data_IF_391709311708
#
_entry.id   IF_391709311708
#
_cell.length_a   1.000
_cell.length_b   1.000
_cell.length_c   1.000
_cell.angle_alpha   90.00
_cell.angle_beta   90.00
_cell.angle_gamma   90.00
#
_symmetry.space_group_name_H-M   'P 1'
#
loop_
_entity.id
_entity.type
_entity.pdbx_description
1 polymer ?
#
# COMPACT_ATOMS: atom_id res chain seq x y z
N UNK A 1 -8.25 8.56 -15.28
CA UNK A 1 -7.05 7.86 -14.45
C UNK A 1 -6.01 7.88 -15.35
N UNK A 2 -4.58 7.78 -15.13
CA UNK A 2 -3.66 8.43 -15.75
C UNK A 2 -3.29 6.55 -16.30
N UNK A 3 -3.01 7.18 -17.96
CA UNK A 3 -2.93 6.16 -18.43
C UNK A 3 -1.39 5.36 -18.14
N UNK A 4 -0.57 6.54 -17.84
CA UNK A 4 0.94 6.17 -17.40
C UNK A 4 1.28 5.50 -15.90
N UNK A 5 0.21 5.74 -15.02
CA UNK A 5 -0.01 4.89 -13.93
C UNK A 5 -0.86 3.50 -14.17
N UNK A 6 -1.46 3.61 -14.92
CA UNK A 6 -1.71 1.51 -15.07
C UNK A 6 -1.17 1.01 -15.79
N UNK A 7 -0.82 1.77 -16.91
CA UNK A 7 1.10 0.88 -17.87
C UNK A 7 1.75 0.59 -16.78
N UNK A 8 2.34 1.24 -15.90
CA UNK A 8 3.05 1.21 -14.77
C UNK A 8 2.89 -0.22 -13.52
N UNK A 9 1.84 0.36 -13.24
CA UNK A 9 1.19 -0.61 -12.00
C UNK A 9 0.88 -2.23 -13.47
N UNK A 10 0.59 -2.29 -14.37
CA UNK A 10 0.26 -3.55 -14.92
C UNK A 10 1.85 -4.58 -15.06
N UNK A 11 2.56 -3.08 -15.62
CA UNK A 11 4.23 -3.80 -15.75
C UNK A 11 4.54 -4.32 -14.45
N UNK A 12 4.37 -3.58 -13.55
CA UNK A 12 4.99 -4.23 -11.94
C UNK A 12 4.44 -5.42 -11.76
N UNK A 13 3.08 -5.59 -11.76
CA UNK A 13 2.33 -6.58 -11.84
C UNK A 13 2.64 -8.02 -12.55
N UNK A 14 3.26 -7.93 -13.51
CA UNK A 14 3.54 -9.02 -14.44
C UNK A 14 4.54 -9.10 -13.94
N UNK A 15 5.82 -8.06 -14.17
CA UNK A 15 7.30 -8.65 -13.40
C UNK A 15 7.57 -8.88 -11.98
N UNK A 16 6.59 -8.50 -10.81
CA UNK A 16 6.47 -9.59 -9.66
C UNK A 16 5.94 -10.55 -9.73
N UNK A 17 5.25 -11.26 -10.64
CA UNK A 17 4.35 -12.11 -10.67
C UNK A 17 5.42 -13.19 -11.71
N UNK A 18 6.70 -12.84 -12.80
CA UNK A 18 7.19 -13.80 -13.80
C UNK A 18 8.00 -14.85 -13.23
N UNK A 19 7.69 -16.11 -13.39
CA UNK A 19 8.53 -17.47 -12.89
C UNK A 19 9.92 -17.03 -13.30
N UNK A 20 10.36 -16.61 -14.70
CA UNK A 20 11.96 -16.35 -14.75
C UNK A 20 12.35 -15.61 -13.63
N UNK A 21 11.83 -14.60 -13.23
CA UNK A 21 12.43 -13.96 -11.48
C UNK A 21 12.45 -14.58 -10.20
N UNK A 22 11.83 -15.99 -10.62
CA UNK A 22 11.46 -16.57 -9.22
C UNK A 22 12.85 -16.57 -8.62
N UNK A 23 14.16 -16.51 -8.94
CA UNK A 23 15.23 -16.75 -8.38
C UNK A 23 15.78 -15.28 -7.39
N UNK A 24 14.65 -14.18 -7.50
CA UNK A 24 15.00 -13.00 -6.91
C UNK A 24 13.59 -13.57 -5.34
N UNK A 25 13.48 -14.51 -4.97
CA UNK A 25 12.47 -14.73 -4.23
C UNK A 25 13.31 -14.42 -2.73
N UNK A 26 14.37 -14.21 -2.60
CA UNK A 26 15.26 -14.23 -1.74
C UNK A 26 15.44 -12.46 -1.28
N UNK A 27 15.02 -11.60 -2.06
CA UNK A 27 15.05 -10.03 -1.97
C UNK A 27 14.10 -9.82 -1.22
N UNK A 28 13.98 -8.71 -0.29
CA UNK A 28 12.73 -8.36 0.19
C UNK A 28 12.11 -7.12 -0.19
N UNK A 29 11.13 -7.76 -1.14
CA UNK A 29 10.56 -5.78 -1.97
C UNK A 29 9.81 -5.26 -0.69
N UNK A 30 9.71 -4.03 -0.79
CA UNK A 30 8.98 -3.56 0.42
C UNK A 30 7.41 -3.05 -0.22
N UNK A 31 7.07 -4.05 -1.26
CA UNK A 31 5.57 -4.02 -1.54
C UNK A 31 5.28 -5.43 -1.44
N UNK A 32 3.74 -5.69 -1.20
CA UNK A 32 2.39 -6.39 -0.47
C UNK A 32 2.60 -7.27 -1.93
N UNK A 33 3.95 -8.07 -1.78
CA UNK A 33 3.27 -9.23 -2.43
C UNK A 33 3.81 -10.76 -1.84
N UNK A 34 3.00 -11.93 -1.42
CA UNK A 34 2.94 -13.44 -0.97
C UNK A 34 4.51 -13.88 -1.02
N UNK A 35 5.23 -14.27 -0.46
CA UNK A 35 6.20 -15.02 -0.70
C UNK A 35 5.68 -16.17 -0.79
N UNK A 36 4.30 -17.01 -0.39
CA UNK A 36 3.95 -18.31 -0.75
C UNK A 36 3.59 -18.67 -1.61
N UNK A 37 3.19 -17.65 -2.70
CA UNK A 37 2.49 -17.52 -4.31
C UNK A 37 3.94 -18.21 -4.80
N UNK A 38 3.37 -19.28 -5.47
CA UNK A 38 4.72 -19.89 -6.56
C UNK A 38 5.14 -19.04 -7.66
N UNK A 39 4.30 -17.88 -7.80
CA UNK A 39 4.99 -16.97 -9.18
C UNK A 39 5.47 -15.36 -8.58
N UNK A 40 5.57 -15.60 -7.46
CA UNK A 40 5.97 -14.73 -6.73
C UNK A 40 7.47 -14.34 -7.04
N UNK A 41 7.94 -13.25 -7.68
CA UNK A 41 9.48 -12.86 -7.99
C UNK A 41 10.37 -12.23 -6.76
N UNK A 42 9.69 -11.99 -5.79
CA UNK A 42 10.16 -10.71 -4.91
C UNK A 42 9.67 -11.48 -3.20
N UNK A 43 10.35 -11.57 -2.04
CA UNK A 43 9.82 -11.89 -0.75
C UNK A 43 9.03 -10.62 -0.35
N UNK A 44 7.55 -10.82 0.48
CA UNK A 44 6.83 -9.82 1.06
C UNK A 44 8.06 -8.88 2.54
N UNK A 45 8.44 -7.66 2.39
CA UNK A 45 9.35 -7.28 3.04
C UNK A 45 9.01 -7.17 4.47
N UNK A 46 7.21 -7.40 5.13
CA UNK A 46 7.01 -7.19 5.92
C UNK A 46 7.23 -8.43 6.76
N UNK A 47 7.00 -9.53 5.79
CA UNK A 47 7.10 -11.54 6.21
C UNK A 47 8.72 -11.49 6.51
N UNK A 48 9.24 -11.03 5.76
CA UNK A 48 10.85 -11.23 6.14
C UNK A 48 10.88 -10.08 7.74
N UNK A 49 10.55 -8.62 8.03
CA UNK A 49 10.60 -7.92 9.03
C UNK A 49 10.26 -9.28 10.19
N UNK A 50 9.15 -9.90 10.35
CA UNK A 50 8.67 -10.57 11.17
C UNK A 50 9.23 -11.75 11.59
N UNK A 51 9.66 -12.90 10.36
CA UNK A 51 10.30 -13.84 10.51
C UNK A 51 11.85 -13.44 11.35
N UNK A 52 12.52 -11.93 11.02
CA UNK A 52 13.89 -11.60 12.30
C UNK A 52 13.66 -11.35 13.19
N UNK A 53 12.50 -10.59 13.26
CA UNK A 53 11.59 -10.39 14.75
C UNK A 53 11.46 -11.69 15.29
N UNK A 54 11.11 -12.82 15.33
CA UNK A 54 10.69 -14.13 15.31
C UNK A 54 12.69 -15.01 16.07
N UNK A 55 13.40 -14.83 15.06
CA UNK A 55 14.33 -15.46 15.59
C UNK A 55 15.38 -14.17 16.59
N UNK A 56 14.78 -13.10 16.78
CA UNK A 56 15.64 -12.28 18.18
C UNK A 56 17.21 -11.13 16.83
N UNK A 57 16.78 -11.68 15.73
CA UNK A 57 17.98 -11.48 15.14
C UNK A 57 17.48 -9.87 14.15
N UNK A 58 18.39 -8.94 14.26
CA UNK A 58 18.52 -7.38 13.79
C UNK A 58 18.44 -7.99 12.15
N UNK A 59 17.11 -6.91 11.93
CA UNK A 59 16.94 -7.20 10.14
C UNK A 59 17.62 -6.03 9.46
N UNK A 60 19.17 -5.84 9.38
CA UNK A 60 19.61 -4.64 8.93
C UNK A 60 19.03 -4.81 7.24
N UNK A 61 19.41 -5.93 6.87
CA UNK A 61 19.14 -6.13 5.08
C UNK A 61 17.54 -5.44 4.60
N UNK A 62 16.87 -5.79 5.67
CA UNK A 62 14.83 -5.37 5.79
C UNK A 62 14.85 -3.60 5.54
N UNK A 63 15.19 -3.55 7.17
CA UNK A 63 15.12 -2.22 7.65
C UNK A 63 16.45 -0.99 6.60
N UNK A 64 17.09 -1.44 5.94
CA UNK A 64 17.80 -0.68 5.11
C UNK A 64 17.28 -0.46 3.67
N UNK A 65 16.19 -1.46 2.94
CA UNK A 65 15.84 -1.26 2.08
C UNK A 65 14.73 -0.15 2.29
N UNK A 66 13.90 -0.53 3.46
CA UNK A 66 12.53 -0.10 3.38
C UNK A 66 13.13 1.49 3.77
N UNK A 67 14.48 1.38 4.34
CA UNK A 67 14.79 3.13 4.08
C UNK A 67 15.68 3.95 3.10
N UNK A 68 16.08 3.05 2.48
CA UNK A 68 16.49 3.45 1.36
C UNK A 68 15.42 3.27 0.14
N UNK A 69 14.42 2.92 0.19
CA UNK A 69 13.02 3.12 -0.76
C UNK A 69 12.63 4.26 -0.14
N UNK A 70 12.49 3.96 1.25
CA UNK A 70 11.26 5.13 1.70
C UNK A 70 11.72 6.93 1.65
N UNK A 71 12.83 6.75 1.97
CA UNK A 71 13.73 8.12 1.78
C UNK A 71 13.67 8.17 0.44
N UNK A 72 14.10 7.89 -0.30
CA UNK A 72 13.88 8.28 -1.89
C UNK A 72 12.58 7.80 -2.79
N UNK A 73 11.70 7.15 -2.92
CA UNK A 73 10.84 7.03 -3.22
C UNK A 73 9.17 7.35 -2.93
N UNK A 74 9.29 6.87 -1.46
CA UNK A 74 8.56 6.91 -0.31
C UNK A 74 7.18 5.95 -0.58
N UNK A 75 5.93 6.66 0.11
CA UNK A 75 4.31 6.17 -0.29
C UNK A 75 4.49 6.13 -1.96
N UNK A 76 5.42 6.38 -2.85
CA UNK A 76 4.77 6.02 -4.37
C UNK A 76 5.06 5.07 -5.12
N UNK A 77 5.66 4.27 -4.37
CA UNK A 77 5.68 2.77 -4.23
C UNK A 77 4.01 2.41 -4.19
N UNK A 78 3.67 3.09 -3.11
CA UNK A 78 2.51 2.46 -2.86
C UNK A 78 0.86 2.25 -3.94
N UNK A 79 1.16 4.00 -4.95
CA UNK A 79 0.33 4.67 -5.54
C UNK A 79 0.53 3.49 -6.94
N UNK A 80 1.74 3.72 -7.22
CA UNK A 80 2.53 3.36 -8.72
C UNK A 80 2.68 1.61 -8.84
N UNK A 81 3.25 1.02 -8.17
CA UNK A 81 4.01 0.00 -8.25
C UNK A 81 3.38 -1.38 -7.76
N UNK A 82 2.65 -0.80 -6.36
CA UNK A 82 2.38 -2.19 -5.65
C UNK A 82 0.64 -2.99 -6.59
N UNK A 83 0.96 -4.09 -6.66
CA UNK A 83 0.29 -4.93 -7.88
C UNK A 83 -1.27 -4.75 -6.30
N UNK A 84 -0.77 -4.96 -5.24
CA UNK A 84 -2.54 -5.18 -4.33
C UNK A 84 -3.18 -3.45 -4.42
N UNK A 85 -2.70 -3.19 -4.61
CA UNK A 85 -3.08 -1.21 -4.76
C UNK A 85 -3.93 -1.14 -5.90
N UNK A 86 -3.34 -1.60 -7.13
CA UNK A 86 -4.30 -1.94 -8.32
C UNK A 86 -5.10 -2.83 -8.47
N UNK A 87 -5.60 -4.03 -7.41
CA UNK A 87 -6.41 -4.69 -7.22
C UNK A 87 -7.55 -3.75 -7.02
N UNK A 88 -7.17 -3.37 -5.20
CA UNK A 88 -8.00 -2.28 -5.00
C UNK A 88 -8.78 -1.16 -5.38
N UNK A 89 -7.98 -0.50 -6.63
CA UNK A 89 -8.28 0.20 -7.92
C UNK A 89 -9.67 -0.50 -8.62
N UNK A 90 -8.99 -1.79 -9.25
CA UNK A 90 -10.41 -2.23 -9.77
C UNK A 90 -11.58 -2.77 -9.28
N UNK A 91 -11.37 -3.35 -8.02
CA UNK A 91 -12.57 -3.87 -7.28
C UNK A 91 -13.30 -2.77 -6.90
N UNK A 92 -12.47 -1.08 -7.01
CA UNK A 92 -13.56 -0.06 -6.52
C UNK A 92 -14.62 0.56 -7.68
N UNK A 93 -13.91 0.16 -9.20
CA UNK A 93 -15.00 0.45 -10.34
C UNK A 93 -16.11 -0.21 -10.08
N UNK A 94 -16.82 -1.20 -9.46
CA UNK A 94 -18.06 -1.83 -9.16
C UNK A 94 -18.90 -1.29 -8.75
N UNK A 95 -19.92 -1.16 -9.64
CA UNK A 95 -21.20 -0.37 -9.22
C UNK A 95 -21.39 -0.68 -7.86
N UNK A 96 -21.03 -0.10 -6.80
CA UNK A 96 -21.68 -0.27 -5.51
C UNK A 96 -21.97 1.52 -4.80
N UNK A 97 -22.49 1.40 -3.42
CA UNK A 97 -22.62 2.48 -2.57
C UNK A 97 -21.44 2.91 -2.19
N UNK A 98 -21.06 4.28 -2.70
CA UNK A 98 -19.56 4.25 -2.64
C UNK A 98 -20.01 5.07 -0.80
N UNK A 99 -18.77 4.81 0.06
CA UNK A 99 -18.56 5.31 1.06
C UNK A 99 -17.28 5.72 1.47
N UNK A 100 -17.17 6.98 1.84
CA UNK A 100 -16.07 7.97 2.37
C UNK A 100 -15.87 7.63 3.99
N UNK A 101 -14.70 6.90 4.72
CA UNK A 101 -14.47 7.37 5.83
C UNK A 101 -13.71 8.23 6.35
N UNK A 102 -14.11 8.74 7.88
CA UNK A 102 -13.35 9.60 8.37
C UNK A 102 -11.78 9.32 8.35
N UNK A 103 -11.01 10.59 8.41
CA UNK A 103 -9.51 10.76 7.92
C UNK A 103 -8.74 9.82 9.43
N UNK A 104 -9.97 9.82 10.65
CA UNK A 104 -8.78 9.36 11.26
C UNK A 104 -8.41 7.39 11.37
N UNK A 105 -9.35 7.00 10.41
CA UNK A 105 -8.74 5.37 10.35
C UNK A 105 -7.63 5.16 9.50
N UNK A 106 -6.70 5.87 9.58
CA UNK A 106 -5.70 6.01 8.77
C UNK A 106 -4.87 5.62 9.80
N UNK A 107 -5.10 5.89 11.35
CA UNK A 107 -4.17 5.44 12.68
C UNK A 107 -4.54 4.11 12.84
N UNK A 108 -5.29 3.14 12.38
CA UNK A 108 -5.40 1.40 12.64
C UNK A 108 -4.24 1.07 12.01
N UNK A 109 -3.90 1.70 11.03
CA UNK A 109 -2.73 0.73 10.55
C UNK A 109 -1.67 0.75 11.57
N UNK A 110 -1.24 1.92 12.58
CA UNK A 110 -0.33 1.92 13.16
C UNK A 110 -0.16 0.94 14.11
N UNK A 111 -1.26 0.87 14.64
CA UNK A 111 -1.92 0.04 15.89
C UNK A 111 -1.77 -1.59 15.64
N UNK A 112 -2.23 -2.01 13.97
CA UNK A 112 -2.01 -3.15 13.70
C UNK A 112 -0.59 -3.54 13.53
N UNK A 113 0.31 -2.54 12.91
CA UNK A 113 1.72 -2.40 12.44
C UNK A 113 2.21 -2.98 14.12
N UNK A 114 1.73 -2.36 15.09
CA UNK A 114 2.56 -2.35 16.70
C UNK A 114 1.78 -3.37 17.21
N UNK A 115 1.09 -4.36 17.27
CA UNK A 115 0.21 -5.13 17.75
C UNK A 115 0.66 -6.42 16.65
N UNK A 116 0.25 -6.46 15.90
CA UNK A 116 0.12 -7.49 15.02
C UNK A 116 1.90 -7.72 14.33
N UNK A 117 2.68 -6.98 14.12
CA UNK A 117 3.98 -6.98 13.54
C UNK A 117 5.33 -7.38 14.18
N UNK A 118 4.56 -5.98 15.55
CA UNK A 118 5.83 -6.09 16.32
C UNK A 118 5.47 -6.78 18.09
N UNK A 119 4.61 -6.51 18.53
CA UNK A 119 4.51 -7.18 19.72
C UNK A 119 3.84 -8.72 19.70
N UNK A 120 3.12 -8.99 19.01
CA UNK A 120 2.66 -10.68 18.59
C UNK A 120 3.66 -11.80 18.15
N UNK A 121 4.65 -11.17 17.11
CA UNK A 121 5.76 -11.79 17.04
C UNK A 121 6.53 -12.07 17.98
N UNK A 122 7.14 -11.24 18.88
CA UNK A 122 7.96 -11.03 20.12
C UNK A 122 7.44 -11.67 21.33
N UNK A 123 6.24 -11.97 21.56
CA UNK A 123 5.59 -12.95 22.78
C UNK A 123 4.77 -14.09 22.16
N UNK A 124 4.74 -14.43 20.75
CA UNK A 124 4.30 -15.63 20.78
C UNK A 124 5.54 -16.70 19.63
N UNK A 125 6.59 -15.81 18.80
CA UNK A 125 7.38 -16.35 18.42
C UNK A 125 6.90 -16.72 17.15
N UNK A 126 6.20 -16.48 16.41
CA UNK A 126 5.24 -17.06 15.41
C UNK A 126 4.67 -15.50 14.52
N UNK A 127 4.68 -15.72 12.97
CA UNK A 127 4.39 -14.27 12.23
C UNK A 127 2.81 -14.42 11.75
N UNK A 128 2.34 -13.70 12.62
CA UNK A 128 0.73 -13.98 12.99
C UNK A 128 0.17 -12.82 12.21
N UNK A 129 0.91 -12.02 11.82
CA UNK A 129 0.45 -10.90 10.11
C UNK A 129 0.27 -12.10 9.00
N UNK A 130 1.54 -12.65 8.60
CA UNK A 130 1.38 -13.21 7.60
C UNK A 130 0.12 -14.29 7.68
N UNK A 131 -0.01 -15.08 9.14
CA UNK A 131 -1.15 -15.99 9.02
C UNK A 131 -2.65 -15.43 8.48
N UNK A 132 -2.60 -13.95 9.24
CA UNK A 132 -3.82 -13.51 9.11
C UNK A 132 -4.30 -12.56 7.78
N UNK A 133 -2.84 -12.46 6.87
CA UNK A 133 -2.55 -11.79 5.78
C UNK A 133 -3.97 -11.89 4.76
N UNK A 134 -4.46 -10.80 3.92
CA UNK A 134 -5.63 -11.27 3.04
C UNK A 134 -5.39 -11.08 1.84
N UNK A 135 -3.64 -10.24 1.50
CA UNK A 135 -3.21 -10.90 0.08
C UNK A 135 -2.05 -11.84 0.28
N UNK A 136 -1.90 -13.02 1.15
CA UNK A 136 -1.79 -13.82 1.32
C UNK A 136 -2.52 -15.01 1.26
N UNK A 137 -3.63 -14.46 1.56
CA UNK A 137 -5.50 -15.02 1.37
C UNK A 137 -5.64 -15.04 -0.40
N UNK A 138 -5.34 -14.17 -0.66
CA UNK A 138 -5.94 -14.00 -1.97
C UNK A 138 -4.83 -14.70 -3.21
N UNK A 139 -3.41 -14.02 -2.96
CA UNK A 139 -2.24 -14.49 -3.89
C UNK A 139 -1.92 -15.96 -3.78
N UNK A 140 -1.96 -16.96 -2.33
CA UNK A 140 -1.26 -17.99 -2.36
C UNK A 140 -2.55 -18.93 -1.80
N UNK A 141 -2.95 -18.48 -0.49
CA UNK A 141 -4.30 -19.35 -0.41
C UNK A 141 -5.38 -19.87 -1.48
N UNK A 142 -5.98 -18.68 -2.35
CA UNK A 142 -7.02 -19.38 -3.32
C UNK A 142 -6.25 -20.04 -4.24
N UNK A 143 -4.97 -19.94 -4.95
CA UNK A 143 -4.48 -21.08 -5.93
C UNK A 143 -3.95 -22.42 -5.31
N UNK A 144 -3.64 -22.44 -3.94
CA UNK A 144 -2.82 -23.30 -3.54
C UNK A 144 -4.33 -24.35 -2.79
N UNK A 145 -5.37 -23.38 -2.35
CA UNK A 145 -6.46 -24.26 -2.20
C UNK A 145 -7.36 -25.36 -3.40
N UNK A 146 -7.52 -24.59 -4.76
CA UNK A 146 -7.68 -24.98 -5.85
C UNK A 146 -6.90 -25.98 -6.35
N UNK A 147 -5.68 -25.64 -6.45
CA UNK A 147 -4.86 -27.19 -6.84
C UNK A 147 -4.39 -28.57 -6.10
N UNK A 148 -4.37 -28.10 -4.67
CA UNK A 148 -3.32 -29.07 -3.42
C UNK A 148 -4.97 -29.75 -2.58
N UNK A 149 -5.07 -31.04 -3.08
CA UNK A 149 -6.02 -31.97 -1.96
C UNK A 149 -5.42 -31.88 -1.12
N UNK A 150 -4.56 -32.14 -1.04
CA UNK A 150 -3.52 -31.73 0.94
C UNK A 150 -3.91 -30.75 1.09
N UNK A 151 -4.09 -29.65 1.03
CA UNK A 151 -4.18 -28.60 1.50
C UNK A 151 -5.53 -28.56 2.18
N UNK A 152 -6.57 -29.07 1.37
CA UNK A 152 -7.97 -28.44 1.40
C UNK A 152 -8.17 -29.80 2.71
N UNK A 153 -7.38 -31.02 3.48
CA UNK A 153 -7.70 -31.55 4.31
C UNK A 153 -7.61 -30.94 5.53
N UNK A 154 -5.86 -29.78 5.25
CA UNK A 154 -5.74 -29.27 6.53
C UNK A 154 -6.32 -27.82 6.81
N UNK A 155 -7.77 -27.54 6.40
CA UNK A 155 -8.16 -26.54 6.75
C UNK A 155 -8.39 -26.44 8.02
N UNK A 156 -7.98 -25.92 8.69
CA UNK A 156 -7.89 -24.89 10.06
C UNK A 156 -9.18 -24.21 10.45
N UNK A 157 -9.50 -23.66 11.83
CA UNK A 157 -10.17 -22.35 11.97
C UNK A 157 -9.95 -21.03 11.67
N UNK A 158 -7.89 -21.10 11.70
CA UNK A 158 -7.93 -19.80 11.08
C UNK A 158 -7.78 -19.98 9.96
N UNK A 159 -8.03 -20.81 8.93
CA UNK A 159 -7.77 -20.70 7.39
C UNK A 159 -9.30 -20.02 7.27
N UNK A 160 -10.44 -20.13 7.99
CA UNK A 160 -11.64 -19.56 7.93
C UNK A 160 -12.26 -18.30 8.25
N UNK A 161 -11.24 -17.78 9.32
CA UNK A 161 -10.97 -16.31 9.49
C UNK A 161 -10.50 -15.69 8.71
N UNK A 162 -9.37 -16.29 8.27
CA UNK A 162 -8.70 -15.58 6.82
C UNK A 162 -9.48 -15.30 6.13
N UNK A 163 -10.14 -16.02 5.48
CA UNK A 163 -10.73 -16.10 4.57
C UNK A 163 -12.30 -14.77 4.06
N UNK A 164 -12.49 -14.89 6.06
CA UNK A 164 -14.00 -13.78 6.30
C UNK A 164 -12.83 -12.26 6.27
N UNK A 165 -11.71 -12.13 6.60
CA UNK A 165 -11.22 -11.25 6.60
C UNK A 165 -10.96 -10.55 5.33
N UNK A 166 -10.65 -11.71 4.19
CA UNK A 166 -10.67 -11.18 2.87
C UNK A 166 -11.82 -10.69 2.45
N UNK A 167 -13.07 -11.57 2.54
CA UNK A 167 -14.36 -11.32 1.89
C UNK A 167 -14.68 -9.95 2.52
N UNK A 168 -14.47 -9.60 3.63
CA UNK A 168 -14.65 -8.42 4.41
C UNK A 168 -13.99 -7.09 3.71
N UNK A 169 -12.28 -7.41 3.66
CA UNK A 169 -11.80 -6.51 3.14
C UNK A 169 -12.46 -6.39 2.02
N UNK A 170 -12.63 -7.24 0.95
CA UNK A 170 -12.84 -6.85 -0.37
C UNK A 170 -14.28 -6.26 -0.68
N UNK A 171 -15.33 -6.69 0.16
CA UNK A 171 -16.22 -5.89 0.03
C UNK A 171 -16.01 -4.50 0.33
N UNK A 172 -15.17 -4.15 1.37
CA UNK A 172 -14.81 -2.92 1.88
C UNK A 172 -13.76 -2.35 0.85
N UNK A 173 -13.30 -2.63 -0.09
CA UNK A 173 -12.74 -2.18 -1.36
C UNK A 173 -13.70 -1.73 -2.18
N UNK A 174 -14.61 -2.59 -2.52
CA UNK A 174 -15.76 -2.20 -3.49
C UNK A 174 -16.88 -0.61 -2.90
N UNK A 175 -16.85 -0.51 -1.42
CA UNK A 175 -17.34 0.59 -1.51
C UNK A 175 -16.45 1.84 -1.33
N UNK A 176 -15.33 1.36 -0.87
CA UNK A 176 -14.04 2.88 -0.55
C UNK A 176 -12.76 2.21 -1.33
N UNK A 177 -11.94 3.16 -1.84
CA UNK A 177 -10.91 3.07 -2.46
C UNK A 177 -10.21 3.11 -1.77
N UNK A 178 -9.36 2.19 -2.24
CA UNK A 178 -7.83 1.83 -1.26
C UNK A 178 -7.62 1.77 0.58
N UNK A 179 -9.09 0.67 1.08
CA UNK A 179 -9.42 0.80 2.32
C UNK A 179 -7.70 0.22 3.01
N UNK A 180 -7.30 -1.39 2.72
CA UNK A 180 -6.22 -1.90 3.06
C UNK A 180 -5.40 -0.82 3.07
N UNK A 181 -4.76 -0.24 2.13
CA UNK A 181 -3.34 0.69 2.57
C UNK A 181 -3.43 2.01 3.43
N UNK A 182 -4.85 2.37 3.49
CA UNK A 182 -5.28 3.63 4.46
C UNK A 182 -5.23 2.87 5.99
N UNK A 183 -6.28 1.75 6.12
CA UNK A 183 -6.00 1.36 7.58
C UNK A 183 -5.64 -0.03 7.89
N UNK A 184 -5.24 -0.50 7.35
CA UNK A 184 -4.53 -2.20 7.77
C UNK A 184 -3.11 -2.35 7.24
N UNK A 185 -2.43 -2.22 6.30
CA UNK A 185 -1.31 -2.09 5.73
C UNK A 185 -0.06 -1.74 6.45
N UNK A 186 0.76 -2.55 6.77
CA UNK A 186 1.47 -2.59 8.14
C UNK A 186 2.74 -1.59 7.16
N UNK A 187 3.61 -2.26 5.77
CA UNK A 187 4.21 -1.52 5.18
C UNK A 187 3.54 -0.34 5.11
N UNK A 188 2.61 0.17 4.43
CA UNK A 188 1.93 1.34 4.46
C UNK A 188 1.91 2.62 5.63
N UNK A 189 2.05 1.70 7.30
CA UNK A 189 2.02 2.34 7.67
C UNK A 189 3.82 2.65 8.22
N UNK A 190 5.02 2.08 7.94
CA UNK A 190 6.08 2.49 7.92
C UNK A 190 6.16 3.81 6.70
N UNK A 191 5.87 3.71 5.51
CA UNK A 191 6.11 4.56 4.68
C UNK A 191 5.66 5.85 4.93
N UNK A 192 4.13 5.94 5.65
CA UNK A 192 3.88 7.06 5.93
C UNK A 192 4.90 7.50 6.61
N UNK A 193 5.46 6.97 7.49
CA UNK A 193 6.65 8.09 8.60
C UNK A 193 7.58 8.68 7.67
N UNK A 194 8.02 8.01 6.20
CA UNK A 194 8.83 8.46 5.43
C UNK A 194 8.28 9.87 4.68
N UNK A 195 7.08 10.04 4.74
CA UNK A 195 6.61 10.95 3.43
C UNK A 195 7.32 12.67 4.13
N UNK A 196 7.54 12.91 5.27
CA UNK A 196 8.44 14.11 5.52
C UNK A 196 9.81 13.88 4.87
N UNK A 197 10.28 12.51 5.15
CA UNK A 197 11.71 12.83 4.56
C UNK A 197 12.17 12.31 2.55
N UNK A 198 10.73 11.43 2.23
CA UNK A 198 11.08 11.24 1.05
C UNK A 198 11.54 12.50 0.02
N UNK A 199 12.22 12.25 -1.03
CA UNK A 199 13.11 13.01 -1.64
C UNK A 199 11.47 13.36 -2.62
N UNK A 200 10.49 12.64 -3.23
CA UNK A 200 9.82 13.04 -3.98
C UNK A 200 8.24 13.28 -2.58
N UNK A 201 7.61 14.43 -3.53
CA UNK A 201 6.14 14.54 -2.02
C UNK A 201 5.45 14.87 -3.32
N UNK A 202 3.95 14.75 -2.59
CA UNK A 202 2.61 15.86 -2.94
C UNK A 202 2.04 16.70 -2.04
N UNK A 203 2.05 17.78 -2.31
CA UNK A 203 1.71 18.71 -1.42
C UNK A 203 0.57 19.64 -1.91
N UNK A 204 -0.24 20.15 -0.86
CA UNK A 204 -1.13 21.79 -1.12
C UNK A 204 0.05 22.94 -1.25
N UNK A 205 -0.04 24.03 -1.99
CA UNK A 205 0.63 25.44 -1.87
C UNK A 205 -0.79 26.00 -0.52
N UNK A 206 -0.18 26.17 0.28
CA UNK A 206 -1.22 26.71 1.82
C UNK A 206 -1.69 28.02 1.71
N UNK A 207 -0.84 28.91 0.82
CA UNK A 207 -0.63 30.46 0.61
C UNK A 207 -2.34 30.38 -0.27
N UNK A 208 -2.08 30.13 -1.71
CA UNK A 208 -3.31 29.85 -2.70
C UNK A 208 -4.55 28.61 -2.26
N UNK A 209 -4.24 28.16 -1.29
CA UNK A 209 -5.84 26.89 -0.92
C UNK A 209 -6.79 27.82 -0.32
N UNK A 210 -7.68 27.74 -1.48
CA UNK A 210 -9.47 27.61 -0.65
C UNK A 210 -9.69 26.02 -0.32
N UNK A 211 -11.10 26.50 0.36
CA UNK A 211 -11.39 25.50 0.99
C UNK A 211 -12.80 24.63 -0.19
N UNK A 212 -12.01 24.04 -1.21
CA UNK A 212 -13.04 24.07 -1.82
C UNK A 212 -12.82 22.18 -2.01
N UNK A 213 -12.30 21.37 -1.29
CA UNK A 213 -12.12 19.78 -1.19
C UNK A 213 -12.00 19.42 -2.79
N UNK A 214 -11.63 19.94 -3.75
CA UNK A 214 -11.86 19.24 -4.74
C UNK A 214 -10.49 18.07 -4.83
N UNK A 215 -9.30 18.56 -4.32
CA UNK A 215 -8.24 17.48 -3.84
C UNK A 215 -8.72 16.36 -3.44
N UNK A 216 -9.32 15.80 -2.12
CA UNK A 216 -9.79 15.31 -1.56
C UNK A 216 -10.80 14.54 -1.85
N UNK A 217 -11.66 15.37 -2.63
CA UNK A 217 -12.58 14.19 -3.28
C UNK A 217 -12.45 13.42 -4.50
N UNK A 218 -11.24 13.57 -5.47
CA UNK A 218 -10.34 13.24 -6.00
C UNK A 218 -9.22 12.36 -5.83
N UNK A 219 -8.82 12.36 -4.80
CA UNK A 219 -7.88 11.24 -3.91
C UNK A 219 -8.44 9.98 -3.65
N UNK A 220 -7.76 9.27 -4.10
CA UNK A 220 -8.31 7.80 -4.31
C UNK A 220 -8.35 7.40 -2.81
N UNK A 221 -7.71 7.52 -1.76
CA UNK A 221 -7.65 7.66 -0.32
C UNK A 221 -8.72 8.09 0.47
N UNK A 222 -9.45 9.64 -0.45
CA UNK A 222 -10.00 9.98 0.48
C UNK A 222 -9.40 11.25 1.22
N UNK A 223 -8.12 11.71 1.06
CA UNK A 223 -7.78 12.23 2.00
C UNK A 223 -6.88 13.53 1.56
N UNK A 224 -6.75 14.22 2.37
CA UNK A 224 -6.05 15.61 1.75
C UNK A 224 -4.31 15.19 0.98
N UNK A 225 -3.75 16.15 0.62
CA UNK A 225 -2.55 16.09 0.07
C UNK A 225 -1.15 16.15 1.31
N UNK A 226 -1.74 16.86 2.24
CA UNK A 226 -0.68 16.90 3.36
C UNK A 226 -1.22 16.21 4.29
N UNK A 227 -1.96 15.04 4.19
CA UNK A 227 -2.09 13.73 5.01
C UNK A 227 -0.85 13.12 4.95
N UNK A 228 -0.31 12.64 5.83
CA UNK A 228 0.57 11.20 5.94
C UNK A 228 -0.41 9.88 5.21
N UNK A 229 -1.20 9.82 4.91
CA UNK A 229 -1.68 8.79 4.43
C UNK A 229 -1.82 8.96 2.36
N UNK A 230 -1.22 9.86 2.13
CA UNK A 230 -1.40 10.31 0.56
C UNK A 230 -0.72 8.84 0.07
N UNK A 231 -0.85 8.44 -0.84
CA UNK A 231 -0.45 7.12 -1.86
C UNK A 231 0.63 7.93 -3.05
N UNK A 232 0.87 9.34 -2.86
CA UNK A 232 1.12 9.95 -4.04
C UNK A 232 0.74 9.30 -5.56
N UNK A 233 -0.89 9.27 -5.32
CA UNK A 233 -0.79 8.80 -7.10
C UNK A 233 -1.20 10.15 -7.79
N UNK A 234 -1.18 11.27 -7.54
CA UNK A 234 -0.83 12.28 -8.38
C UNK A 234 -2.18 12.64 -9.03
N UNK A 235 -3.65 12.06 -9.08
CA UNK A 235 -4.41 12.30 -9.44
C UNK A 235 -5.08 13.68 -8.90
N UNK A 236 -4.87 14.24 -7.90
CA UNK A 236 -5.04 15.71 -6.99
C UNK A 236 -4.35 16.62 -8.04
N UNK A 237 -3.09 16.31 -8.39
CA UNK A 237 -2.51 17.44 -9.12
C UNK A 237 -3.06 17.84 -10.36
N UNK A 238 -3.33 17.12 -11.31
CA UNK A 238 -3.95 17.66 -13.07
C UNK A 238 -5.33 18.15 -12.81
N UNK A 239 -5.87 17.92 -11.10
CA UNK A 239 -7.30 18.67 -10.85
C UNK A 239 -7.08 20.35 -9.86
N UNK A 240 -6.21 20.25 -9.01
CA UNK A 240 -6.14 21.55 -8.16
C UNK A 240 -4.64 22.62 -8.76
N UNK A 241 -4.55 23.36 -9.50
CA UNK A 241 -3.57 24.13 -9.37
C UNK A 241 -3.06 24.59 -8.51
N UNK A 242 -3.69 24.15 -7.11
CA UNK A 242 -3.25 24.76 -5.47
C UNK A 242 -2.34 23.90 -5.33
N UNK A 243 -1.80 22.29 -6.18
CA UNK A 243 -1.22 21.37 -5.67
C UNK A 243 -0.24 20.59 -6.19
N UNK A 244 0.70 20.93 -5.88
CA UNK A 244 2.10 20.49 -6.98
C UNK A 244 2.93 19.20 -6.15
N UNK A 245 3.26 18.25 -6.86
CA UNK A 245 4.24 16.88 -6.65
C UNK A 245 6.09 17.22 -7.88
N UNK A 246 6.95 16.88 -6.72
CA UNK A 246 7.97 17.39 -7.31
C UNK A 246 9.17 16.80 -6.23
N UNK A 247 10.15 17.12 -6.37
CA UNK A 247 11.77 17.19 -5.05
C UNK A 247 11.55 18.52 -4.17
N UNK A 248 11.06 19.19 -5.31
CA UNK A 248 11.55 20.88 -4.30
C UNK A 248 10.34 21.80 -4.28
N UNK A 249 9.64 21.65 -3.57
CA UNK A 249 8.30 22.77 -3.48
C UNK A 249 8.79 23.63 -4.83
N UNK A 250 7.37 23.98 -5.45
CA UNK A 250 7.57 24.95 -7.04
C UNK A 250 7.98 26.21 -5.94
N UNK A 251 9.39 27.12 -6.35
CA UNK A 251 9.31 28.14 -6.25
C UNK A 251 8.71 29.26 -6.36
N UNK A 252 8.54 29.92 -5.10
CA UNK A 252 7.54 31.27 -5.08
C UNK A 252 7.73 31.89 -6.54
N UNK A 253 6.84 31.35 -7.58
CA UNK A 253 6.66 32.18 -8.90
C UNK A 253 5.73 33.57 -8.37
N UNK A 254 6.44 34.64 -7.97
CA UNK A 254 5.59 35.87 -7.30
C UNK A 254 4.95 36.04 -8.93
N UNK A 255 3.40 36.07 -9.08
CA UNK A 255 2.61 36.38 -9.78
C UNK A 255 3.07 37.37 -10.49
N UNK A 256 3.16 37.10 -11.89
CA UNK A 256 3.56 37.95 -12.63
C UNK A 256 2.08 38.54 -13.54
N UNK A 257 1.39 39.23 -13.37
CA UNK A 257 0.13 39.29 -14.06
C UNK A 257 0.07 39.50 -15.27
N UNK A 258 -0.79 38.81 -15.84
CA UNK A 258 -1.00 38.94 -17.41
C UNK A 258 -2.58 38.73 -16.76
N UNK A 259 -3.21 39.33 -16.29
CA UNK A 259 -4.67 40.02 -17.37
C UNK A 259 -4.44 39.01 -18.76
N UNK A 260 -5.43 38.45 -19.38
CA UNK A 260 -5.69 38.45 -21.00
C UNK A 260 -6.31 39.79 -21.02
N UNK A 261 -6.15 40.57 -21.98
CA UNK A 261 -6.90 41.67 -23.08
C UNK A 261 -7.06 40.76 -24.06
#
# INVERSE_FOLDING_TARGET
MNRYRRFTQICTLILSNCYILSGLKYCPFPIMNCHACPLAATACGIGALQHFLTIGAFPFLVLGIFLLIGSTIGRLLCGWACPFGFFQELLYKIPMNKLTFPQWTGMFKYLIFLVLVVLLPMVVQEPWFCKLCPVGALEAGIPLWIKDEGIRQMIGPLFHVKFLILYGLIYLMMITERPFCRMICPAGAIFSLFKKISLFRVNGVPDKCIPCNKCTRRCPAGVTPISNDCVMCMNCVGTCKNVWAGMNPPQRHRDTGKSEK
#
